data_IF_268824561677
#
_entry.id   IF_268824561677
#
_cell.length_a   1.000
_cell.length_b   1.000
_cell.length_c   1.000
_cell.angle_alpha   90.00
_cell.angle_beta   90.00
_cell.angle_gamma   90.00
#
_symmetry.space_group_name_H-M   'P 1'
#
loop_
_entity.id
_entity.type
_entity.pdbx_description
1 polymer ?
#
# COMPACT_ATOMS: atom_id res chain seq x y z
N UNK A 1 -11.89 4.86 -18.43
CA UNK A 1 -12.50 5.70 -16.54
C UNK A 1 -13.40 4.87 -15.81
N UNK A 2 -14.56 4.85 -16.26
CA UNK A 2 -15.25 3.84 -15.33
C UNK A 2 -14.86 2.55 -14.35
N UNK A 3 -13.81 1.81 -15.01
CA UNK A 3 -13.73 0.77 -14.19
C UNK A 3 -12.69 1.02 -12.74
N UNK A 4 -12.01 2.33 -13.18
CA UNK A 4 -10.80 2.53 -12.28
C UNK A 4 -11.67 3.21 -10.98
N UNK A 5 -12.57 3.59 -11.39
CA UNK A 5 -13.67 4.51 -10.43
C UNK A 5 -14.39 3.88 -10.05
N UNK A 6 -14.94 2.30 -10.13
CA UNK A 6 -15.07 1.05 -9.50
C UNK A 6 -14.57 0.34 -8.78
N UNK A 7 -12.98 -0.03 -9.35
CA UNK A 7 -11.81 -0.35 -8.54
C UNK A 7 -11.54 0.37 -7.35
N UNK A 8 -11.72 1.57 -7.43
CA UNK A 8 -11.28 3.00 -6.05
C UNK A 8 -12.87 2.58 -5.24
N UNK A 9 -13.77 2.69 -5.64
CA UNK A 9 -15.45 2.27 -5.00
C UNK A 9 -14.94 1.42 -4.12
N UNK A 10 -14.59 -0.02 -4.72
CA UNK A 10 -14.35 -0.99 -3.97
C UNK A 10 -13.59 -1.17 -3.08
N UNK A 11 -12.49 -0.64 -3.46
CA UNK A 11 -11.27 -0.21 -2.24
C UNK A 11 -12.00 0.38 -1.37
N UNK A 12 -12.50 1.48 -0.95
CA UNK A 12 -12.84 2.74 -0.19
C UNK A 12 -13.76 2.21 0.87
N UNK A 13 -14.70 1.09 0.41
CA UNK A 13 -15.83 0.07 1.22
C UNK A 13 -15.02 -0.73 2.01
N UNK A 14 -13.56 -1.28 2.05
CA UNK A 14 -12.91 -1.69 3.03
C UNK A 14 -12.42 -1.30 4.05
N UNK A 15 -12.15 0.17 3.76
CA UNK A 15 -11.64 1.13 5.62
C UNK A 15 -12.91 1.63 6.57
N UNK A 16 -11.59 1.23 7.10
CA UNK A 16 -12.49 1.54 8.48
C UNK A 16 -13.36 2.96 8.31
N UNK A 17 -14.67 2.89 8.73
CA UNK A 17 -15.57 3.80 8.68
C UNK A 17 -16.32 4.52 7.68
N UNK A 18 -15.67 3.85 6.48
CA UNK A 18 -16.68 3.69 4.90
C UNK A 18 -17.55 2.97 4.69
N UNK A 19 -18.19 2.98 3.56
CA UNK A 19 -19.33 1.86 2.80
C UNK A 19 -19.52 2.71 1.68
N UNK A 20 -20.57 1.83 0.64
CA UNK A 20 -20.36 1.99 -0.34
C UNK A 20 -21.03 3.09 -0.94
N UNK A 21 -21.80 3.91 -0.25
CA UNK A 21 -22.18 5.22 -0.62
C UNK A 21 -21.35 6.63 -0.39
N UNK A 22 -20.48 6.18 0.94
CA UNK A 22 -19.29 7.01 1.28
C UNK A 22 -18.07 6.77 0.48
N UNK A 23 -17.88 6.16 -0.08
CA UNK A 23 -16.60 5.84 -1.12
C UNK A 23 -17.51 6.31 -2.58
N UNK A 24 -18.42 6.35 -3.01
CA UNK A 24 -19.30 7.11 -3.96
C UNK A 24 -19.37 8.80 -3.96
N UNK A 25 -19.34 9.21 -2.54
CA UNK A 25 -19.67 10.49 -2.38
C UNK A 25 -17.80 11.37 -2.33
N UNK A 26 -17.13 10.27 -1.91
CA UNK A 26 -15.43 10.37 -1.95
C UNK A 26 -15.52 10.84 -3.22
N UNK A 27 -15.41 9.95 -4.54
CA UNK A 27 -15.50 9.85 -5.90
C UNK A 27 -16.33 11.60 -6.40
N UNK A 28 -17.54 11.33 -6.48
CA UNK A 28 -18.21 12.76 -6.66
C UNK A 28 -17.59 13.79 -6.02
N UNK A 29 -17.01 13.76 -5.23
CA UNK A 29 -16.40 15.33 -4.42
C UNK A 29 -15.10 15.31 -5.60
N UNK A 30 -14.04 14.26 -5.69
CA UNK A 30 -12.68 14.67 -6.18
C UNK A 30 -13.33 14.67 -7.59
N UNK A 31 -14.44 14.53 -8.64
CA UNK A 31 -14.66 14.57 -9.57
C UNK A 31 -15.18 16.09 -9.90
N UNK A 32 -15.64 16.96 -8.94
CA UNK A 32 -16.27 18.05 -8.83
C UNK A 32 -14.79 19.07 -8.12
N UNK A 33 -14.36 19.04 -7.01
CA UNK A 33 -13.32 19.66 -6.51
C UNK A 33 -11.50 19.55 -6.75
N UNK A 34 -11.37 18.41 -7.52
CA UNK A 34 -10.37 18.28 -8.11
C UNK A 34 -9.74 17.33 -6.71
N UNK A 35 -8.39 17.10 -6.74
CA UNK A 35 -7.45 16.32 -5.71
C UNK A 35 -8.01 16.87 -4.11
N UNK A 36 -7.56 15.90 -2.80
CA UNK A 36 -7.45 16.62 -1.79
C UNK A 36 -6.28 17.19 -1.67
N UNK A 37 -5.84 17.90 -1.24
CA UNK A 37 -4.92 18.75 -0.73
C UNK A 37 -4.58 18.60 0.86
N UNK A 38 -5.25 18.10 1.94
CA UNK A 38 -5.72 18.03 2.94
C UNK A 38 -6.48 17.04 3.47
N UNK A 39 -6.43 16.54 4.62
CA UNK A 39 -7.15 15.51 5.07
C UNK A 39 -8.42 15.86 5.35
N UNK A 40 -8.50 17.37 5.92
CA UNK A 40 -9.94 17.93 6.46
C UNK A 40 -10.24 18.07 5.53
N UNK A 41 -10.14 18.31 4.36
CA UNK A 41 -11.20 18.14 3.28
C UNK A 41 -11.48 17.06 3.03
N UNK A 42 -11.50 15.60 3.61
CA UNK A 42 -12.45 14.99 4.01
C UNK A 42 -14.20 14.87 4.53
N UNK A 43 -13.35 16.06 5.14
CA UNK A 43 -15.10 16.76 6.31
C UNK A 43 -15.98 17.57 5.25
N UNK A 44 -15.60 17.72 4.56
CA UNK A 44 -16.53 18.30 3.53
C UNK A 44 -17.02 17.19 2.62
N UNK A 45 -16.83 16.16 2.33
CA UNK A 45 -17.52 15.63 1.53
C UNK A 45 -18.78 14.97 2.25
N UNK A 46 -20.18 14.76 1.54
CA UNK A 46 -21.41 14.57 2.19
C UNK A 46 -21.59 13.39 2.59
N UNK A 47 -22.17 13.12 4.25
CA UNK A 47 -22.16 11.81 4.43
C UNK A 47 -21.11 11.54 5.19
N UNK A 48 -20.30 12.01 5.52
CA UNK A 48 -18.57 11.61 6.17
C UNK A 48 -18.60 12.79 7.22
N UNK A 49 -19.46 12.06 8.63
CA UNK A 49 -19.41 12.85 9.53
C UNK A 49 -17.94 12.78 10.33
N UNK A 50 -17.82 13.48 11.53
CA UNK A 50 -17.13 13.42 12.35
C UNK A 50 -16.44 11.94 13.18
N UNK A 51 -17.67 10.94 13.28
CA UNK A 51 -16.80 9.86 13.63
C UNK A 51 -16.02 8.69 12.68
N UNK A 52 -17.39 9.40 11.34
CA UNK A 52 -16.58 8.74 10.46
C UNK A 52 -14.94 8.76 9.78
N UNK A 53 -15.08 10.28 10.09
CA UNK A 53 -14.02 10.91 9.73
C UNK A 53 -12.33 10.32 10.52
N UNK A 54 -12.84 10.31 11.90
CA UNK A 54 -12.19 9.80 12.64
C UNK A 54 -11.76 8.16 12.70
N UNK A 55 -12.31 7.68 12.13
CA UNK A 55 -12.02 6.01 11.59
C UNK A 55 -11.43 5.95 10.75
N UNK A 56 -11.64 6.81 9.39
CA UNK A 56 -11.48 6.87 8.34
C UNK A 56 -9.37 7.36 7.79
N UNK A 57 -9.18 8.44 8.74
CA UNK A 57 -8.25 9.27 8.19
C UNK A 57 -6.87 8.77 8.14
N UNK A 58 -6.75 8.07 9.61
CA UNK A 58 -5.32 7.31 9.32
C UNK A 58 -5.04 6.38 8.78
N UNK A 59 -6.04 6.15 7.32
CA UNK A 59 -6.01 5.28 6.48
C UNK A 59 -6.13 5.51 4.83
N UNK A 60 -6.31 6.92 5.20
CA UNK A 60 -6.26 7.55 3.60
C UNK A 60 -4.79 8.32 3.90
N UNK A 61 -4.20 8.18 2.71
CA UNK A 61 -2.92 9.00 2.38
C UNK A 61 -2.71 9.73 1.35
N UNK A 62 -2.69 11.11 1.52
CA UNK A 62 -2.72 12.04 0.52
C UNK A 62 -1.07 12.13 0.10
N UNK A 63 -0.55 12.19 -1.55
CA UNK A 63 0.61 12.65 -1.90
C UNK A 63 0.92 13.87 -1.89
N UNK A 64 1.86 14.03 -1.59
CA UNK A 64 2.40 16.03 -1.16
C UNK A 64 2.65 16.17 -2.82
N UNK A 65 4.01 15.31 -3.41
CA UNK A 65 4.72 15.68 -4.31
C UNK A 65 3.27 15.75 -5.69
N UNK A 66 2.58 15.16 -5.80
CA UNK A 66 1.17 15.23 -6.80
C UNK A 66 0.78 16.31 -6.54
N UNK A 67 0.22 16.52 -5.07
CA UNK A 67 -0.02 17.98 -4.96
C UNK A 67 0.23 19.38 -4.93
N UNK A 68 1.80 19.28 -4.68
CA UNK A 68 2.88 20.41 -4.75
C UNK A 68 2.53 20.63 -6.57
N UNK A 69 3.03 19.60 -6.93
CA UNK A 69 3.16 19.66 -8.34
C UNK A 69 1.66 20.82 -9.11
N UNK A 70 0.51 19.75 -8.68
CA UNK A 70 -1.00 20.51 -9.38
C UNK A 70 -1.21 21.61 -8.51
N UNK A 71 -1.10 22.03 -7.35
CA UNK A 71 -0.83 23.41 -7.14
C UNK A 71 -0.03 24.51 -7.73
N UNK A 72 1.09 24.12 -7.91
CA UNK A 72 1.68 24.93 -9.33
C UNK A 72 1.34 25.19 -10.47
N UNK A 73 1.04 23.70 -11.13
CA UNK A 73 0.13 23.89 -11.98
C UNK A 73 -1.38 24.91 -12.19
N UNK A 74 -2.02 24.60 -11.26
CA UNK A 74 -2.98 25.58 -10.46
C UNK A 74 -3.45 27.14 -10.65
N UNK A 75 -1.91 27.57 -9.96
CA UNK A 75 -1.64 29.02 -10.00
C UNK A 75 -1.48 29.79 -11.41
N UNK A 76 -0.75 29.07 -12.17
CA UNK A 76 -0.44 29.54 -13.44
C UNK A 76 -1.95 30.17 -14.43
N UNK A 77 -3.07 29.63 -14.02
CA UNK A 77 -4.26 29.54 -14.79
C UNK A 77 -5.36 30.68 -14.13
N UNK A 78 -5.08 31.64 -13.00
CA UNK A 78 -5.92 32.11 -12.48
C UNK A 78 -5.66 33.46 -12.55
N UNK A 79 -4.86 34.12 -12.98
CA UNK A 79 -4.58 35.90 -13.38
C UNK A 79 -5.13 36.46 -14.66
N UNK A 80 -5.98 35.48 -14.79
CA UNK A 80 -7.45 36.27 -16.37
C UNK A 80 -8.50 36.16 -15.70
N UNK A 81 -9.00 36.85 -15.01
CA UNK A 81 -10.17 37.53 -14.80
C UNK A 81 -11.16 38.55 -13.55
N UNK A 82 -11.00 39.91 -13.72
CA UNK A 82 -11.28 40.53 -12.72
C UNK A 82 -11.85 41.87 -13.58
N UNK A 83 -12.90 42.40 -13.35
CA UNK A 83 -13.91 43.18 -12.93
C UNK A 83 -15.37 43.30 -14.26
N UNK A 84 -16.51 43.68 -13.72
CA UNK A 84 -16.78 44.46 -13.01
C UNK A 84 -18.38 44.85 -12.49
N UNK A 85 -18.49 45.92 -11.63
CA UNK A 85 -19.65 45.77 -10.47
C UNK A 85 -21.24 46.76 -11.16
N UNK A 86 -22.04 46.64 -10.52
CA UNK A 86 -23.09 47.43 -10.65
C UNK A 86 -24.38 46.81 -11.00
N UNK A 87 -25.60 46.62 -9.76
CA UNK A 87 -25.93 48.11 -9.12
C UNK A 87 -27.26 47.44 -8.22
N UNK A 88 -27.56 47.55 -7.05
CA UNK A 88 -29.21 47.93 -6.33
C UNK A 88 -30.34 47.00 -6.07
N UNK A 89 -31.02 46.19 -5.68
CA UNK A 89 -31.83 46.90 -4.13
C UNK A 89 -32.63 45.31 -4.01
N UNK A 90 -33.10 46.22 -1.76
CA UNK A 90 -33.62 45.74 -1.36
C UNK A 90 -34.20 44.31 -0.87
N UNK A 91 -33.97 43.66 0.24
CA UNK A 91 -35.01 43.26 1.27
C UNK A 91 -35.26 41.48 1.25
N UNK A 92 -34.99 41.16 2.55
CA UNK A 92 -35.33 39.51 2.81
C UNK A 92 -34.55 38.81 4.07
N UNK A 93 -34.70 38.96 4.89
CA UNK A 93 -33.88 38.11 6.36
C UNK A 93 -33.95 36.69 6.27
N UNK A 94 -32.47 36.56 6.30
CA UNK A 94 -32.46 35.28 7.32
C UNK A 94 -30.68 34.75 7.42
N UNK A 95 -30.55 35.28 8.60
CA UNK A 95 -28.75 35.00 9.13
C UNK A 95 -28.89 33.26 9.08
N UNK A 96 -27.30 33.32 8.46
CA UNK A 96 -26.46 32.08 8.91
C UNK A 96 -24.61 32.47 7.67
N UNK A 97 -24.71 33.15 8.72
CA UNK A 97 -22.74 32.82 8.84
C UNK A 97 -21.81 32.58 7.51
N UNK A 98 -21.03 33.34 6.71
CA UNK A 98 -19.97 33.63 5.74
C UNK A 98 -18.92 32.12 5.38
N UNK A 99 -19.25 31.92 4.31
CA UNK A 99 -17.81 30.63 4.36
C UNK A 99 -16.08 31.71 4.56
N UNK A 100 -15.46 30.83 5.86
CA UNK A 100 -14.56 31.55 6.05
C UNK A 100 -13.30 31.00 4.60
N UNK A 101 -12.52 32.10 3.55
CA UNK A 101 -11.80 31.18 2.87
C UNK A 101 -10.40 30.59 3.55
N UNK A 102 -10.04 29.70 4.31
CA UNK A 102 -9.33 28.67 4.81
C UNK A 102 -8.00 28.37 3.74
N UNK A 103 -6.82 28.92 3.80
CA UNK A 103 -5.98 28.82 2.81
C UNK A 103 -5.71 27.45 3.23
N UNK A 104 -5.76 26.76 2.28
CA UNK A 104 -5.75 24.92 1.94
C UNK A 104 -4.18 25.05 2.00
N UNK A 105 -3.74 24.88 2.85
CA UNK A 105 -1.73 24.26 2.50
C UNK A 105 -2.12 22.75 2.73
N UNK A 106 -0.86 22.19 2.21
CA UNK A 106 -0.35 20.99 2.02
C UNK A 106 0.15 20.54 3.31
N UNK A 107 -0.41 19.37 3.99
CA UNK A 107 0.27 19.14 5.50
C UNK A 107 1.27 17.60 5.30
N UNK A 108 2.57 17.60 5.02
CA UNK A 108 3.40 16.49 4.73
C UNK A 108 2.87 15.31 5.62
N UNK A 109 2.73 15.50 6.37
CA UNK A 109 1.89 14.43 7.73
C UNK A 109 0.68 13.49 7.23
N UNK A 110 -0.11 14.03 6.30
CA UNK A 110 -0.85 13.42 5.95
C UNK A 110 -0.84 12.38 4.75
N UNK A 111 0.85 12.20 4.47
CA UNK A 111 1.48 10.69 3.49
C UNK A 111 1.74 9.70 5.05
N UNK A 112 1.55 10.05 6.41
CA UNK A 112 2.07 9.00 7.22
C UNK A 112 1.02 8.62 7.80
N UNK A 113 1.01 7.43 8.41
CA UNK A 113 -0.01 6.81 9.45
C UNK A 113 -0.63 7.73 10.29
N UNK A 114 0.40 8.53 10.82
CA UNK A 114 -0.39 9.04 12.01
C UNK A 114 -1.42 9.80 12.05
N UNK A 115 -2.44 9.66 13.24
CA UNK A 115 -4.12 9.88 12.60
C UNK A 115 -3.65 11.56 13.20
N UNK A 116 -4.93 12.26 12.69
CA UNK A 116 -4.81 13.65 12.52
C UNK A 116 -4.90 14.23 13.99
N UNK A 117 -5.62 13.27 14.79
CA UNK A 117 -5.64 13.76 16.73
C UNK A 117 -4.79 13.59 17.04
N UNK A 118 -3.46 13.16 16.60
CA UNK A 118 -1.94 13.19 16.83
C UNK A 118 -1.08 14.04 16.24
N UNK A 119 -1.44 15.01 15.18
CA UNK A 119 -0.67 15.57 14.91
C UNK A 119 -0.09 16.79 15.67
N UNK A 120 -0.69 17.18 16.89
CA UNK A 120 0.08 18.15 17.97
C UNK A 120 0.75 17.34 18.42
N UNK A 121 1.18 16.17 18.87
CA UNK A 121 1.36 15.27 19.81
C UNK A 121 2.82 15.13 18.19
N UNK A 122 2.68 15.02 17.77
CA UNK A 122 4.04 14.64 16.28
C UNK A 122 4.48 16.46 16.11
N UNK A 123 3.83 16.95 15.67
CA UNK A 123 4.82 18.56 16.08
C UNK A 123 5.86 18.69 16.92
N UNK A 124 4.63 18.55 17.81
CA UNK A 124 5.88 18.36 19.80
C UNK A 124 6.98 17.51 19.51
N UNK A 125 7.02 16.02 18.67
CA UNK A 125 8.08 15.64 18.85
C UNK A 125 9.04 15.75 18.29
N UNK A 126 8.61 16.09 16.65
CA UNK A 126 9.22 17.15 16.06
C UNK A 126 10.13 18.05 16.41
N UNK A 127 9.76 19.14 16.92
CA UNK A 127 10.53 19.89 17.38
C UNK A 127 11.55 19.56 18.86
N UNK A 128 11.04 18.49 19.26
CA UNK A 128 11.98 17.83 20.35
C UNK A 128 13.07 17.20 19.77
N UNK A 129 12.83 16.44 18.73
CA UNK A 129 14.59 16.00 17.72
C UNK A 129 15.08 16.76 17.06
N UNK A 130 14.65 17.73 17.10
CA UNK A 130 14.85 18.78 15.65
C UNK A 130 15.21 18.63 14.52
N UNK A 131 13.70 18.14 14.19
CA UNK A 131 13.41 17.40 12.56
C UNK A 131 12.82 18.63 12.20
N UNK A 132 12.71 18.56 10.32
CA UNK A 132 11.85 19.10 9.52
C UNK A 132 10.82 18.53 8.83
N UNK A 133 10.13 19.13 8.61
CA UNK A 133 9.05 18.15 7.96
C UNK A 133 8.82 18.07 6.37
N UNK A 134 10.47 18.35 6.12
CA UNK A 134 10.80 18.16 4.89
C UNK A 134 12.09 16.59 4.82
N UNK A 135 12.01 16.15 5.95
CA UNK A 135 12.97 15.16 6.66
C UNK A 135 12.14 13.79 6.63
N UNK A 136 10.98 13.95 6.71
CA UNK A 136 10.48 12.90 6.60
C UNK A 136 10.25 11.62 5.98
N UNK A 137 10.42 10.38 6.44
CA UNK A 137 10.77 9.50 5.89
C UNK A 137 12.11 9.17 5.40
N UNK A 138 13.46 10.10 5.25
CA UNK A 138 14.73 10.23 4.94
C UNK A 138 15.55 9.33 5.94
N UNK A 139 16.34 8.92 5.98
CA UNK A 139 17.78 8.07 6.90
C UNK A 139 18.12 9.27 8.04
N UNK A 140 18.22 10.63 7.50
CA UNK A 140 18.39 11.98 8.62
C UNK A 140 17.28 11.62 9.58
N UNK A 141 16.09 11.43 9.29
CA UNK A 141 14.97 11.43 10.44
C UNK A 141 15.18 10.54 10.76
N UNK A 142 15.54 9.45 10.72
CA UNK A 142 15.76 8.09 11.21
C UNK A 142 16.91 7.80 12.11
N UNK A 143 18.26 8.72 12.00
CA UNK A 143 18.78 8.90 13.05
C UNK A 143 18.93 9.78 14.01
N UNK A 144 18.10 10.96 13.89
CA UNK A 144 17.75 11.56 15.11
C UNK A 144 17.40 10.64 15.99
N UNK A 145 16.00 10.04 15.08
CA UNK A 145 14.89 9.63 16.00
C UNK A 145 15.51 8.94 16.97
N UNK A 146 16.49 7.64 16.58
CA UNK A 146 17.39 6.17 16.95
C UNK A 146 18.36 6.91 18.35
N UNK A 147 19.15 7.82 18.17
CA UNK A 147 19.66 9.09 18.99
C UNK A 147 19.04 9.53 19.81
N UNK A 148 17.68 9.83 19.71
CA UNK A 148 16.55 10.36 20.53
C UNK A 148 16.20 9.15 21.83
N UNK A 149 16.24 8.07 21.55
CA UNK A 149 15.68 6.67 21.84
C UNK A 149 16.48 6.58 22.61
N UNK A 150 17.55 6.29 22.21
CA UNK A 150 19.55 5.60 23.13
C UNK A 150 19.38 6.59 24.27
N UNK A 151 18.72 7.96 24.12
CA UNK A 151 19.16 8.62 25.24
C UNK A 151 18.36 9.19 26.45
N UNK A 152 16.86 9.00 25.66
CA UNK A 152 16.10 8.93 26.94
C UNK A 152 15.20 8.18 27.31
N UNK A 153 15.07 7.20 26.03
CA UNK A 153 14.10 5.64 25.83
C UNK A 153 12.43 6.11 25.72
N UNK A 154 11.92 5.25 24.99
CA UNK A 154 10.49 5.41 24.44
C UNK A 154 9.33 5.53 25.50
N UNK A 155 10.02 5.36 26.63
CA UNK A 155 8.78 5.55 27.81
C UNK A 155 8.67 7.32 28.30
N UNK A 156 9.91 7.81 29.03
CA UNK A 156 10.18 9.15 29.25
C UNK A 156 9.59 9.94 27.74
N UNK A 157 10.36 9.84 27.10
CA UNK A 157 9.61 10.46 25.98
C UNK A 157 8.58 10.95 25.79
N UNK A 158 7.74 9.73 25.96
CA UNK A 158 5.72 9.80 25.78
C UNK A 158 5.47 10.35 26.97
N UNK A 159 5.92 10.52 28.31
CA UNK A 159 5.52 10.84 29.10
C UNK A 159 5.85 12.44 29.10
N UNK A 160 7.15 12.77 29.02
CA UNK A 160 7.00 14.48 28.26
C UNK A 160 6.44 15.11 27.31
N UNK A 161 5.53 14.17 26.62
CA UNK A 161 4.62 14.70 25.50
C UNK A 161 3.30 14.42 25.42
N UNK A 162 3.03 14.39 27.60
CA UNK A 162 1.71 13.61 27.54
C UNK A 162 0.98 12.69 26.68
N UNK A 163 1.57 11.81 26.06
CA UNK A 163 1.16 10.62 24.97
C UNK A 163 1.37 9.14 25.89
N UNK A 164 0.81 8.41 25.20
CA UNK A 164 0.87 7.04 25.19
C UNK A 164 1.86 6.20 24.59
N UNK A 165 2.89 5.28 24.90
CA UNK A 165 3.84 4.52 24.60
C UNK A 165 3.68 4.14 22.65
N UNK A 166 2.40 3.52 23.05
CA UNK A 166 1.93 3.48 21.59
C UNK A 166 1.38 4.23 20.13
N UNK A 167 0.93 5.34 20.89
CA UNK A 167 0.69 6.48 20.08
C UNK A 167 2.17 7.26 19.51
N UNK A 168 3.14 6.96 20.58
CA UNK A 168 4.59 7.76 20.02
C UNK A 168 5.22 6.66 19.36
N UNK A 169 5.27 4.99 19.88
CA UNK A 169 5.90 4.21 18.42
C UNK A 169 4.67 4.50 16.84
N UNK A 170 3.83 4.77 17.11
CA UNK A 170 2.89 4.87 15.75
C UNK A 170 3.17 6.00 14.97
N UNK A 171 3.88 7.62 15.77
CA UNK A 171 4.20 8.70 15.12
C UNK A 171 5.97 8.35 14.95
N UNK A 172 6.78 7.32 15.68
CA UNK A 172 7.96 7.33 15.15
C UNK A 172 8.23 6.38 13.89
N UNK A 173 6.96 5.36 13.75
CA UNK A 173 6.94 4.39 12.55
C UNK A 173 6.36 5.12 11.49
N UNK A 174 5.06 5.97 11.22
CA UNK A 174 4.59 7.27 11.03
C UNK A 174 6.28 7.82 10.23
N UNK A 175 6.83 8.81 11.10
CA UNK A 175 7.98 9.71 10.31
C UNK A 175 9.36 9.00 9.83
N UNK A 176 9.54 7.63 10.26
CA UNK A 176 10.54 6.77 10.04
C UNK A 176 9.95 5.80 8.68
N UNK A 177 9.19 5.57 8.33
CA UNK A 177 8.77 5.22 7.23
C UNK A 177 8.87 6.14 5.65
N UNK A 178 9.14 5.44 4.68
CA UNK A 178 9.40 6.10 3.57
C UNK A 178 8.22 6.54 2.81
N UNK A 179 7.94 7.42 2.20
CA UNK A 179 6.53 7.68 1.39
C UNK A 179 6.27 6.55 0.52
N UNK A 180 6.72 6.15 0.39
CA UNK A 180 6.79 4.57 -0.98
C UNK A 180 6.74 3.32 -0.29
N UNK A 181 6.49 3.32 0.87
CA UNK A 181 6.48 2.39 1.69
C UNK A 181 5.02 1.40 1.84
N UNK A 182 5.04 -0.03 1.05
CA UNK A 182 4.02 -0.76 1.25
C UNK A 182 4.59 -1.73 1.78
N UNK A 183 4.69 -2.02 3.46
CA UNK A 183 4.95 -3.52 3.40
C UNK A 183 4.41 -5.12 2.51
N UNK A 184 3.63 -4.63 1.22
CA UNK A 184 3.42 -5.40 0.30
C UNK A 184 4.72 -6.04 -0.77
N UNK A 185 5.70 -4.96 -0.62
CA UNK A 185 6.36 -4.95 -1.54
C UNK A 185 7.35 -6.56 -1.32
N UNK A 186 7.62 -7.06 0.24
CA UNK A 186 8.40 -7.58 0.92
C UNK A 186 7.46 -9.27 0.37
N UNK A 187 6.65 -9.04 0.02
CA UNK A 187 5.92 -10.19 -0.01
C UNK A 187 6.64 -11.09 -0.99
N UNK A 188 6.54 -12.31 -1.23
CA UNK A 188 7.57 -12.80 -2.11
C UNK A 188 6.73 -12.70 -3.50
N UNK A 189 7.98 -12.08 -4.50
CA UNK A 189 7.77 -11.82 -6.06
C UNK A 189 7.26 -13.01 -6.20
N UNK A 190 6.40 -13.02 -7.39
CA UNK A 190 6.00 -14.15 -7.96
C UNK A 190 7.05 -14.41 -8.95
N UNK A 191 7.17 -16.05 -8.46
CA UNK A 191 8.45 -16.60 -8.50
C UNK A 191 8.84 -17.08 -9.79
N UNK A 192 7.33 -16.62 -10.29
CA UNK A 192 7.05 -17.04 -12.46
C UNK A 192 8.36 -16.08 -13.10
N UNK A 193 8.91 -16.73 -13.58
CA UNK A 193 9.15 -15.63 -15.23
C UNK A 193 8.01 -15.22 -15.55
N UNK A 194 7.43 -14.04 -15.26
CA UNK A 194 6.21 -13.17 -16.48
C UNK A 194 6.01 -13.53 -17.72
N UNK A 195 6.84 -13.99 -18.44
CA UNK A 195 7.17 -14.31 -20.01
C UNK A 195 6.00 -15.27 -20.54
N UNK A 196 5.87 -16.75 -19.27
CA UNK A 196 4.79 -17.93 -19.50
C UNK A 196 3.93 -17.82 -18.93
N UNK A 197 2.61 -17.80 -19.81
CA UNK A 197 1.38 -17.51 -18.95
C UNK A 197 0.60 -18.67 -19.51
N UNK A 198 0.70 -19.48 -20.59
CA UNK A 198 0.11 -20.24 -21.12
C UNK A 198 1.19 -21.48 -21.33
N UNK A 199 0.01 -22.90 -21.78
CA UNK A 199 0.62 -23.95 -21.98
C UNK A 199 1.51 -24.02 -23.45
N UNK A 200 1.05 -23.24 -24.04
CA UNK A 200 1.53 -23.33 -25.64
C UNK A 200 3.10 -22.26 -25.84
N UNK A 201 3.25 -21.54 -24.35
CA UNK A 201 4.64 -21.05 -24.65
C UNK A 201 5.87 -21.40 -24.11
N UNK A 202 4.99 -22.90 -23.56
CA UNK A 202 6.17 -23.73 -22.74
C UNK A 202 7.12 -24.38 -24.02
N UNK A 203 8.35 -24.04 -23.51
CA UNK A 203 9.33 -25.24 -24.25
C UNK A 203 9.71 -26.61 -23.73
N UNK A 204 10.20 -27.20 -24.21
CA UNK A 204 11.03 -28.26 -23.38
C UNK A 204 12.35 -27.97 -23.07
N UNK A 205 13.28 -28.25 -21.69
CA UNK A 205 14.49 -27.61 -21.49
C UNK A 205 14.20 -26.45 -21.03
N UNK A 206 13.14 -25.85 -20.61
CA UNK A 206 12.76 -24.43 -19.78
C UNK A 206 12.82 -24.63 -18.62
N UNK A 207 13.94 -23.92 -17.54
CA UNK A 207 13.85 -23.96 -16.52
C UNK A 207 12.90 -22.49 -15.85
N UNK A 208 11.80 -23.20 -15.06
CA UNK A 208 11.03 -22.76 -14.17
C UNK A 208 11.02 -22.95 -12.92
N UNK A 209 10.34 -21.84 -12.01
CA UNK A 209 10.33 -22.18 -10.04
C UNK A 209 8.49 -22.41 -10.35
N UNK A 210 7.99 -23.08 -9.17
CA UNK A 210 6.97 -23.98 -8.75
C UNK A 210 6.70 -24.35 -7.71
N UNK A 211 5.19 -24.26 -7.13
CA UNK A 211 4.99 -24.73 -5.90
C UNK A 211 4.45 -26.15 -5.59
N UNK A 212 4.79 -27.23 -4.78
CA UNK A 212 4.29 -28.41 -4.83
C UNK A 212 2.97 -28.27 -4.32
N UNK A 213 1.99 -29.07 -5.13
CA UNK A 213 0.32 -28.34 -5.01
C UNK A 213 0.18 -30.10 -4.05
N UNK A 214 0.88 -31.67 -4.12
CA UNK A 214 0.74 -32.19 -3.34
C UNK A 214 1.97 -33.39 -3.94
N UNK A 215 2.18 -34.27 -3.29
CA UNK A 215 2.99 -35.36 -3.09
C UNK A 215 2.23 -36.82 -3.23
N UNK A 216 2.72 -37.64 -4.16
CA UNK A 216 1.74 -39.20 -3.90
C UNK A 216 3.00 -39.88 -4.16
N UNK A 217 2.49 -41.30 -4.38
CA UNK A 217 3.74 -42.62 -3.77
C UNK A 217 4.56 -42.67 -5.56
N UNK A 218 3.62 -41.93 -6.62
CA UNK A 218 4.43 -42.16 -8.00
C UNK A 218 5.13 -41.22 -8.41
N UNK A 219 4.66 -39.89 -7.75
CA UNK A 219 5.19 -38.53 -8.45
C UNK A 219 4.76 -37.35 -7.72
N UNK A 220 5.07 -35.96 -7.89
CA UNK A 220 4.73 -34.45 -7.18
C UNK A 220 4.57 -33.68 -7.90
N UNK A 221 3.08 -33.21 -7.59
CA UNK A 221 2.55 -32.56 -8.58
C UNK A 221 3.17 -30.56 -8.30
N UNK A 222 3.40 -30.35 -9.25
CA UNK A 222 4.22 -28.83 -9.14
C UNK A 222 3.36 -27.79 -9.98
N UNK A 223 2.71 -26.79 -9.37
CA UNK A 223 2.00 -25.46 -9.98
C UNK A 223 3.41 -24.85 -10.57
N UNK A 224 3.27 -24.87 -12.05
CA UNK A 224 4.81 -23.74 -12.51
C UNK A 224 3.55 -22.43 -13.51
N UNK A 225 2.54 -22.37 -12.91
CA UNK A 225 1.68 -21.13 -13.25
C UNK A 225 0.98 -21.20 -14.65
N UNK A 226 0.70 -22.16 -15.28
CA UNK A 226 0.38 -22.44 -16.15
C UNK A 226 -0.80 -23.12 -16.86
N UNK A 227 -1.80 -23.08 -15.26
CA UNK A 227 -3.09 -23.46 -15.30
C UNK A 227 -3.32 -24.82 -15.09
N UNK A 228 -2.27 -25.67 -15.51
CA UNK A 228 -1.70 -27.10 -15.24
C UNK A 228 -0.82 -27.62 -14.64
N UNK A 229 -1.26 -28.48 -13.61
CA UNK A 229 -0.06 -28.85 -13.06
C UNK A 229 1.16 -29.51 -13.54
N UNK A 230 2.34 -29.72 -13.18
CA UNK A 230 2.66 -30.54 -13.90
C UNK A 230 3.45 -31.89 -13.01
N UNK A 231 3.65 -33.02 -13.54
CA UNK A 231 3.96 -34.13 -12.74
C UNK A 231 5.76 -34.12 -12.97
N UNK A 232 6.43 -34.13 -11.42
CA UNK A 232 7.66 -34.45 -11.30
C UNK A 232 7.73 -36.05 -10.79
N UNK A 233 8.26 -37.23 -11.64
CA UNK A 233 8.26 -38.68 -11.58
C UNK A 233 9.31 -38.56 -10.43
N UNK A 234 8.81 -40.07 -9.84
CA UNK A 234 9.51 -40.16 -8.32
C UNK A 234 11.35 -40.27 -8.79
N UNK A 235 10.74 -41.08 -10.29
CA UNK A 235 12.98 -41.28 -10.75
C UNK A 235 13.59 -39.96 -11.07
N UNK A 236 13.13 -38.74 -11.21
CA UNK A 236 13.68 -37.75 -11.36
C UNK A 236 14.08 -36.75 -9.79
N UNK A 237 13.69 -37.18 -9.23
CA UNK A 237 13.52 -36.72 -7.96
C UNK A 237 14.84 -37.71 -7.03
N UNK A 238 16.37 -36.94 -7.34
CA UNK A 238 17.45 -37.71 -6.67
C UNK A 238 17.54 -36.96 -5.16
N UNK A 239 18.23 -37.87 -4.04
CA UNK A 239 18.84 -37.34 -3.04
C UNK A 239 19.60 -36.07 -3.19
N UNK A 240 20.23 -36.37 -4.11
CA UNK A 240 21.31 -35.26 -4.17
C UNK A 240 20.69 -34.00 -4.54
N UNK A 241 19.50 -33.72 -5.28
CA UNK A 241 18.87 -32.88 -5.70
C UNK A 241 18.02 -32.13 -4.06
N UNK A 242 18.05 -32.79 -3.19
CA UNK A 242 17.32 -32.41 -1.75
C UNK A 242 18.08 -31.79 -0.80
N UNK A 243 17.94 -30.66 -0.13
CA UNK A 243 18.20 -29.92 1.43
C UNK A 243 18.44 -30.94 1.96
N UNK A 244 19.68 -30.85 2.29
CA UNK A 244 20.71 -31.61 3.28
C UNK A 244 19.75 -31.79 4.71
N UNK A 245 18.59 -31.11 5.19
CA UNK A 245 17.65 -31.13 6.37
C UNK A 245 16.50 -32.14 6.15
N UNK A 246 16.44 -32.79 4.31
CA UNK A 246 15.50 -33.49 4.24
C UNK A 246 15.58 -35.08 3.57
N UNK A 247 16.53 -35.16 3.78
CA UNK A 247 17.37 -37.17 3.55
C UNK A 247 16.54 -37.84 4.07
N UNK A 248 15.87 -37.54 5.53
CA UNK A 248 15.11 -38.86 6.06
C UNK A 248 13.67 -38.67 5.84
N UNK A 249 13.25 -37.96 4.69
CA UNK A 249 11.38 -38.14 4.60
C UNK A 249 11.82 -38.92 2.94
N UNK A 250 10.64 -40.21 3.58
CA UNK A 250 11.24 -41.38 2.26
C UNK A 250 10.32 -40.54 0.67
N UNK A 251 9.50 -39.19 0.74
CA UNK A 251 9.52 -38.38 -0.13
C UNK A 251 9.83 -36.67 0.22
N UNK A 252 10.70 -35.94 0.10
CA UNK A 252 11.00 -35.15 0.77
C UNK A 252 10.82 -33.71 0.57
N UNK A 253 9.26 -33.27 0.15
CA UNK A 253 9.00 -32.54 -0.50
C UNK A 253 7.72 -32.61 -0.37
N UNK A 254 6.90 -31.79 0.66
CA UNK A 254 5.53 -31.55 1.02
C UNK A 254 5.11 -30.17 0.37
N UNK A 255 4.02 -30.26 0.56
CA UNK A 255 2.73 -29.22 -0.27
C UNK A 255 3.17 -28.23 0.07
N UNK A 256 3.48 -27.51 -0.47
CA UNK A 256 3.70 -25.89 -0.29
C UNK A 256 5.22 -24.97 -0.42
N UNK A 257 6.01 -26.51 -0.66
CA UNK A 257 6.98 -25.86 -1.12
C UNK A 257 7.62 -25.32 -1.95
N UNK A 258 9.35 -24.64 -1.93
CA UNK A 258 9.18 -23.93 -3.38
C UNK A 258 10.38 -24.48 -3.69
N UNK A 259 9.49 -25.06 -5.56
CA UNK A 259 10.92 -25.95 -6.24
C UNK A 259 11.20 -25.11 -7.17
N UNK A 260 12.31 -25.39 -8.18
CA UNK A 260 12.75 -25.07 -9.23
C UNK A 260 13.17 -26.73 -10.35
N UNK A 261 12.24 -26.58 -11.50
CA UNK A 261 11.81 -27.23 -11.98
C UNK A 261 12.49 -27.60 -13.81
N UNK A 262 12.52 -28.41 -14.54
CA UNK A 262 12.98 -28.04 -15.29
C UNK A 262 11.74 -28.83 -16.83
N UNK A 263 11.04 -28.88 -17.60
CA UNK A 263 10.43 -29.34 -18.42
C UNK A 263 11.25 -29.96 -19.49
N UNK A 264 10.69 -31.57 -18.87
CA UNK A 264 11.01 -32.20 -19.80
C UNK A 264 10.19 -32.75 -21.06
N UNK A 265 9.39 -32.98 -20.67
CA UNK A 265 7.99 -33.03 -22.02
C UNK A 265 6.76 -32.70 -21.57
N UNK A 266 6.02 -32.17 -23.16
CA UNK A 266 4.63 -31.30 -23.39
C UNK A 266 3.97 -32.22 -24.30
N UNK A 267 2.98 -32.31 -23.40
CA UNK A 267 1.88 -33.38 -23.98
C UNK A 267 0.61 -32.27 -24.19
N UNK A 268 0.58 -31.67 -25.37
CA UNK A 268 -0.12 -30.45 -25.48
C UNK A 268 -1.63 -31.07 -25.46
N UNK A 269 -1.86 -32.38 -26.49
CA UNK A 269 -3.38 -33.15 -26.72
C UNK A 269 -4.04 -33.49 -25.31
N UNK A 270 -2.79 -33.95 -24.43
CA UNK A 270 -3.55 -34.19 -22.79
C UNK A 270 -3.54 -33.25 -21.67
N UNK A 271 -2.74 -32.16 -22.10
CA UNK A 271 -2.46 -31.00 -21.24
C UNK A 271 -1.79 -31.88 -19.98
N UNK A 272 -0.70 -32.72 -20.26
CA UNK A 272 0.53 -33.11 -18.99
C UNK A 272 1.59 -32.15 -19.29
N UNK A 273 2.42 -32.25 -18.36
CA UNK A 273 3.83 -31.44 -18.79
C UNK A 273 4.16 -32.77 -17.27
N UNK A 274 5.60 -33.23 -17.95
CA UNK A 274 6.78 -33.87 -16.98
C UNK A 274 7.72 -32.97 -16.82
N UNK A 275 7.98 -32.68 -15.81
CA UNK A 275 9.24 -32.27 -14.80
C UNK A 275 10.28 -32.76 -14.61
N UNK A 276 11.33 -32.49 -14.68
CA UNK A 276 12.12 -32.76 -13.46
C UNK A 276 12.72 -31.92 -12.43
N UNK A 277 13.03 -32.22 -11.17
CA UNK A 277 13.60 -31.48 -10.07
C UNK A 277 14.88 -31.05 -10.59
N UNK A 278 15.18 -29.68 -10.11
CA UNK A 278 16.73 -29.27 -9.91
C UNK A 278 16.94 -29.49 -8.82
N UNK A 279 16.30 -28.33 -8.15
CA UNK A 279 16.63 -28.29 -6.19
C UNK A 279 15.24 -27.71 -6.33
N UNK A 280 15.01 -27.69 -4.28
CA UNK A 280 14.62 -27.70 -3.86
C UNK A 280 14.83 -26.13 -3.12
N UNK A 281 13.96 -24.61 -2.72
CA UNK A 281 14.29 -23.61 -2.78
C UNK A 281 13.93 -23.27 -1.14
#
# INVERSE_FOLDING_TARGET
QSRLLNDMSLFFRHIAGLNANRAKNIIEWREKNGPFINREQLKKVKGLGPKSFQQCAGFIRINQDYIRTFCSYSSQHTESSTGVEGTNEKQGKKKSKTPVNVVLKPNPLDQTCIHPESYDIAMRFLSFIGGTLCEIGKPEMQQKINSLLEKEGIKKTAEGLQTTVHTLQVIIDGLSQPESFDFRTDFDKPDFKRSIVCLEDLQVGTVLTGKVQNATLFGIFVDIGVGRAGLIPIRNVTEAKLSKTKKRRSLGLGPGERVEVRVLHIDVPRSRITLDLIRVL
#
